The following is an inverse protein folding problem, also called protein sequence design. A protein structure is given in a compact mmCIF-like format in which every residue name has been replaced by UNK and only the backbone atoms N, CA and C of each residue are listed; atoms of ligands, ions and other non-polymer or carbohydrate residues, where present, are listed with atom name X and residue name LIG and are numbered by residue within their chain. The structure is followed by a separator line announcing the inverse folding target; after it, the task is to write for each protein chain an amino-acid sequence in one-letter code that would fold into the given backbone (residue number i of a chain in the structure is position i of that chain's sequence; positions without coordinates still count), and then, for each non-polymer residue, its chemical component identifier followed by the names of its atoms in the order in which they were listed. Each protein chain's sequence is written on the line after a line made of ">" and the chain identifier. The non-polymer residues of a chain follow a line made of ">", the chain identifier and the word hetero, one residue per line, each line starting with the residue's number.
data_IF_770898901775
#
_entry.id   IF_770898901775
#
_cell.length_a   1.000
_cell.length_b   1.000
_cell.length_c   1.000
_cell.angle_alpha   90.00
_cell.angle_beta   90.00
_cell.angle_gamma   90.00
#
_symmetry.space_group_name_H-M   'P 1'
#
loop_
_entity.id
_entity.type
_entity.pdbx_description
1 polymer ?
#
# COMPACT_ATOMS: atom_id res chain seq x y z
N UNK A 1 12.84 -19.32 19.05
CA UNK A 1 13.96 -18.92 19.55
C UNK A 1 14.09 -17.89 18.57
N UNK A 2 13.29 -17.68 17.71
CA UNK A 2 13.67 -16.57 16.57
C UNK A 2 13.23 -15.52 16.50
N UNK A 3 14.25 -14.26 17.04
CA UNK A 3 13.41 -13.20 17.58
C UNK A 3 11.99 -12.86 17.86
N UNK A 4 11.19 -13.64 19.02
CA UNK A 4 10.02 -13.98 19.16
C UNK A 4 9.06 -13.31 19.37
N UNK A 5 8.12 -12.90 18.67
CA UNK A 5 7.48 -13.64 17.22
C UNK A 5 7.83 -12.40 15.93
N UNK A 6 8.79 -11.74 15.49
CA UNK A 6 8.98 -10.14 14.72
C UNK A 6 7.82 -9.68 15.09
N UNK A 7 6.69 -9.21 15.77
CA UNK A 7 6.91 -9.96 17.26
C UNK A 7 5.53 -10.47 18.09
N UNK A 8 4.01 -10.23 17.08
CA UNK A 8 3.51 -11.33 17.65
C UNK A 8 2.12 -11.27 16.37
N UNK A 9 2.85 -10.63 15.16
CA UNK A 9 2.00 -10.05 13.88
C UNK A 9 2.51 -8.79 13.86
N UNK A 10 2.28 -7.76 13.48
CA UNK A 10 2.65 -6.23 13.02
C UNK A 10 1.85 -6.06 13.87
N UNK A 11 1.22 -6.03 15.59
CA UNK A 11 0.39 -7.11 16.20
C UNK A 11 -0.72 -6.57 15.41
N UNK A 12 -1.70 -7.32 15.19
CA UNK A 12 -3.15 -6.75 14.61
C UNK A 12 -2.80 -5.92 13.45
N UNK A 13 -2.04 -5.84 13.18
CA UNK A 13 -1.78 -4.71 11.37
C UNK A 13 -2.35 -3.37 11.77
N UNK A 14 -2.49 -2.95 13.18
CA UNK A 14 -3.00 -1.51 13.86
C UNK A 14 -4.65 -1.76 14.67
N UNK A 15 -4.92 -3.07 14.94
CA UNK A 15 -6.52 -3.63 15.59
C UNK A 15 -7.31 -2.93 15.40
N UNK A 16 -8.22 -3.29 14.34
CA UNK A 16 -9.51 -2.57 13.92
C UNK A 16 -10.41 -2.57 15.38
N UNK A 17 -10.51 -1.48 16.15
CA UNK A 17 -11.49 -1.05 17.05
C UNK A 17 -12.16 0.19 17.23
N UNK A 18 -13.12 0.76 17.22
CA UNK A 18 -13.64 1.86 17.61
C UNK A 18 -12.83 2.19 19.00
N UNK A 19 -12.62 3.91 18.89
CA UNK A 19 -11.72 4.07 20.38
C UNK A 19 -13.54 5.27 20.76
N UNK A 20 -14.23 5.21 21.62
CA UNK A 20 -14.88 6.22 22.20
C UNK A 20 -14.25 6.56 23.61
N UNK A 21 -13.89 7.87 23.17
CA UNK A 21 -13.22 8.60 24.31
C UNK A 21 -13.16 9.94 24.35
N UNK A 22 -14.30 10.57 24.89
CA UNK A 22 -14.52 12.20 25.01
C UNK A 22 -15.31 13.11 24.17
N UNK A 23 -16.58 11.91 23.91
CA UNK A 23 -17.25 12.69 22.50
C UNK A 23 -17.31 13.99 22.01
N UNK A 24 -16.07 13.81 21.09
CA UNK A 24 -15.37 15.19 20.05
C UNK A 24 -15.21 13.83 18.83
N UNK A 25 -16.15 13.94 17.63
CA UNK A 25 -15.74 13.82 16.39
C UNK A 25 -15.12 14.44 16.45
N UNK A 26 -13.62 14.27 15.65
CA UNK A 26 -12.71 15.14 14.93
C UNK A 26 -13.61 14.69 13.60
N UNK A 27 -14.51 15.21 13.01
CA UNK A 27 -15.14 15.34 11.44
C UNK A 27 -13.77 15.49 10.85
N UNK A 28 -12.71 14.95 10.33
CA UNK A 28 -12.48 15.23 8.83
C UNK A 28 -13.76 14.59 7.91
N UNK A 29 -14.04 15.88 7.49
CA UNK A 29 -14.68 15.65 6.07
C UNK A 29 -14.64 14.30 5.50
N UNK A 30 -16.20 13.66 5.39
CA UNK A 30 -15.15 12.28 4.58
C UNK A 30 -14.66 12.87 2.98
N UNK A 31 -13.26 11.72 2.91
CA UNK A 31 -13.05 12.01 1.46
C UNK A 31 -13.67 11.95 0.40
N UNK A 32 -13.75 12.16 -0.27
CA UNK A 32 -15.11 12.76 -1.74
C UNK A 32 -15.09 11.27 -2.19
N UNK A 33 -14.79 10.40 -1.61
CA UNK A 33 -15.48 9.28 -2.40
C UNK A 33 -16.28 8.19 -1.13
N UNK A 34 -17.15 8.76 -0.08
CA UNK A 34 -17.80 8.46 0.76
C UNK A 34 -19.28 9.03 -0.07
N UNK A 35 -19.55 8.60 -0.62
CA UNK A 35 -20.76 9.02 -1.48
C UNK A 35 -22.19 8.15 -0.45
N UNK A 36 -21.91 8.30 0.84
CA UNK A 36 -22.82 7.95 1.25
C UNK A 36 -24.67 7.52 0.91
N UNK A 37 -24.77 7.84 -0.61
CA UNK A 37 -25.72 7.57 -1.50
C UNK A 37 -25.83 5.82 -1.32
N UNK A 38 -27.62 5.45 -0.94
CA UNK A 38 -27.73 3.89 -0.65
C UNK A 38 -27.22 3.18 -1.86
N UNK A 39 -26.07 2.40 -1.66
CA UNK A 39 -25.62 1.50 -2.61
C UNK A 39 -26.92 1.18 -3.85
N UNK A 40 -26.78 1.75 -4.66
CA UNK A 40 -27.63 1.70 -6.29
C UNK A 40 -27.31 0.20 -6.40
N UNK A 41 -28.01 -0.50 -7.02
CA UNK A 41 -27.59 -2.04 -7.52
C UNK A 41 -27.10 -1.69 -8.76
N UNK A 42 -25.72 -2.13 -9.19
CA UNK A 42 -25.10 -1.40 -10.32
C UNK A 42 -25.30 -2.73 -11.28
N UNK A 43 -25.48 -2.68 -12.34
CA UNK A 43 -25.83 -4.00 -13.55
C UNK A 43 -25.20 -3.28 -14.10
N UNK A 44 -24.71 -4.36 -15.55
CA UNK A 44 -24.11 -4.47 -16.70
C UNK A 44 -25.16 -4.73 -17.63
N UNK A 45 -25.34 -3.54 -18.30
CA UNK A 45 -25.83 -3.86 -19.49
C UNK A 45 -26.01 -3.76 -20.90
N UNK A 46 -25.99 -4.73 -21.78
CA UNK A 46 -25.18 -4.18 -23.09
C UNK A 46 -23.80 -3.81 -23.31
N UNK A 47 -22.79 -4.02 -22.19
CA UNK A 47 -21.88 -3.81 -21.94
C UNK A 47 -21.35 -2.39 -21.15
N UNK A 48 -22.92 -1.64 -21.22
CA UNK A 48 -22.95 -0.38 -20.10
C UNK A 48 -22.55 -0.79 -18.55
N UNK A 49 -22.02 0.40 -17.72
CA UNK A 49 -22.63 -0.27 -16.39
C UNK A 49 -23.41 1.35 -16.59
N UNK A 50 -24.59 0.33 -15.49
CA UNK A 50 -25.62 1.22 -15.06
C UNK A 50 -25.90 1.42 -13.49
N UNK A 51 -26.01 2.45 -13.07
CA UNK A 51 -26.57 2.29 -11.62
C UNK A 51 -28.29 2.60 -11.69
N UNK A 52 -29.23 1.73 -11.37
CA UNK A 52 -30.34 1.15 -11.72
C UNK A 52 -30.54 1.49 -12.82
N UNK A 53 -31.30 2.34 -13.78
CA UNK A 53 -31.51 2.23 -15.29
C UNK A 53 -30.44 3.60 -15.74
N UNK A 54 -29.48 4.13 -14.79
CA UNK A 54 -29.14 4.70 -15.41
C UNK A 54 -27.86 4.62 -15.93
N UNK A 55 -27.17 4.66 -17.44
CA UNK A 55 -25.62 4.27 -17.45
C UNK A 55 -24.62 5.15 -16.98
N UNK A 56 -23.65 4.91 -16.54
CA UNK A 56 -22.78 4.81 -15.79
C UNK A 56 -21.62 6.00 -17.01
N UNK A 57 -21.55 7.07 -17.21
CA UNK A 57 -20.58 7.60 -18.22
C UNK A 57 -19.35 7.20 -18.22
N UNK A 58 -18.63 6.80 -17.41
CA UNK A 58 -17.09 5.95 -16.90
C UNK A 58 -17.24 4.55 -17.22
N UNK A 59 -16.50 4.25 -18.19
CA UNK A 59 -15.07 4.35 -18.06
C UNK A 59 -14.71 4.85 -19.17
N UNK A 60 -13.81 6.36 -18.81
CA UNK A 60 -12.81 7.13 -19.72
C UNK A 60 -12.15 5.59 -20.73
N UNK A 61 -11.79 5.47 -21.86
CA UNK A 61 -11.35 4.50 -22.66
C UNK A 61 -9.56 4.31 -22.02
N UNK A 62 -9.23 3.49 -21.94
CA UNK A 62 -7.36 3.50 -21.95
C UNK A 62 -6.31 4.58 -22.66
N UNK A 63 -7.14 4.17 -23.66
CA UNK A 63 -6.70 5.70 -24.51
C UNK A 63 -6.92 7.02 -24.54
N UNK A 64 -7.86 7.37 -23.53
CA UNK A 64 -8.05 8.52 -22.78
C UNK A 64 -7.14 8.47 -21.47
N UNK A 65 -7.30 7.59 -20.89
CA UNK A 65 -6.09 8.08 -19.54
C UNK A 65 -5.03 9.05 -19.64
N UNK A 66 -4.66 9.78 -18.65
CA UNK A 66 -3.62 10.71 -18.78
C UNK A 66 -2.54 9.71 -18.54
N UNK A 67 -1.60 10.59 -18.91
CA UNK A 67 -0.27 10.08 -19.44
C UNK A 67 0.39 9.01 -18.50
N UNK A 68 0.70 7.15 -18.60
CA UNK A 68 1.30 6.64 -18.10
C UNK A 68 2.27 6.80 -16.93
N UNK A 69 1.67 6.72 -15.45
CA UNK A 69 2.71 6.86 -15.13
C UNK A 69 3.60 5.79 -14.07
N UNK A 70 4.86 5.92 -14.27
CA UNK A 70 5.98 4.64 -13.77
C UNK A 70 5.10 4.05 -12.73
N UNK A 71 5.12 2.80 -13.02
CA UNK A 71 5.09 1.45 -12.04
C UNK A 71 5.65 0.90 -11.05
N UNK A 72 6.42 1.68 -9.34
CA UNK A 72 7.08 1.60 -8.38
C UNK A 72 6.52 0.43 -7.26
N UNK A 73 7.54 -0.20 -6.86
CA UNK A 73 7.53 -1.31 -6.10
C UNK A 73 8.36 -0.24 -5.08
N UNK A 74 7.74 -0.20 -3.48
CA UNK A 74 8.55 0.40 -2.28
C UNK A 74 9.28 -0.34 -1.95
N UNK A 75 10.15 -0.76 -1.37
CA UNK A 75 10.57 -1.47 -0.16
C UNK A 75 11.41 -0.08 0.74
N UNK A 76 10.65 -0.58 2.20
CA UNK A 76 10.82 0.10 3.54
C UNK A 76 10.86 -0.77 4.58
N UNK A 77 11.66 -0.40 5.55
CA UNK A 77 11.81 -1.40 6.52
C UNK A 77 9.81 -1.42 7.47
N UNK A 78 9.65 -2.24 7.82
CA UNK A 78 8.09 -2.63 8.41
C UNK A 78 8.16 -3.20 9.98
N UNK A 79 9.11 -4.55 9.78
CA UNK A 79 8.63 -4.79 11.27
C UNK A 79 10.06 -3.93 12.01
N UNK A 80 9.76 -4.65 13.62
CA UNK A 80 10.41 -4.07 14.69
C UNK A 80 9.13 -2.90 15.45
N UNK A 81 10.48 -1.81 15.16
CA UNK A 81 9.39 -0.29 15.65
C UNK A 81 8.00 -0.09 14.48
N UNK A 82 6.94 -0.71 14.32
CA UNK A 82 5.95 -0.61 13.58
C UNK A 82 4.69 0.52 13.45
N UNK A 83 4.75 0.78 14.53
CA UNK A 83 4.43 2.24 14.30
C UNK A 83 4.95 3.63 13.77
N UNK A 84 6.27 3.59 13.90
CA UNK A 84 7.00 4.48 13.78
C UNK A 84 7.30 3.88 11.66
N UNK A 85 7.75 2.77 11.53
CA UNK A 85 7.52 2.05 10.53
C UNK A 85 6.52 2.27 9.21
N UNK A 86 5.22 2.25 9.93
CA UNK A 86 4.12 2.30 9.18
C UNK A 86 3.90 3.93 8.32
N UNK A 87 4.12 4.51 9.45
CA UNK A 87 4.26 5.81 9.65
C UNK A 87 5.47 6.78 7.63
N UNK A 88 6.35 5.89 8.59
CA UNK A 88 7.46 5.96 7.51
C UNK A 88 7.31 5.22 6.21
N UNK A 89 6.65 4.18 6.02
CA UNK A 89 6.26 3.51 4.87
C UNK A 89 4.90 4.42 3.83
N UNK A 90 4.31 4.98 4.53
CA UNK A 90 3.05 6.13 4.45
C UNK A 90 4.30 7.42 3.61
N UNK A 91 5.07 8.05 4.27
CA UNK A 91 5.71 9.20 4.11
C UNK A 91 6.12 8.75 2.51
N UNK A 92 6.92 7.31 2.52
CA UNK A 92 7.41 7.00 0.82
C UNK A 92 6.57 6.55 -0.19
N UNK A 93 5.23 6.21 0.38
CA UNK A 93 4.41 6.16 -0.14
C UNK A 93 4.18 7.24 -0.96
N UNK A 94 3.49 8.74 -0.04
CA UNK A 94 3.08 10.01 -0.32
C UNK A 94 4.44 10.70 -1.37
N UNK A 95 5.81 10.51 -1.28
CA UNK A 95 7.12 11.21 -1.69
C UNK A 95 6.74 10.40 -2.95
N UNK A 96 6.45 8.77 -3.40
CA UNK A 96 6.49 8.66 -5.06
C UNK A 96 5.38 8.70 -5.26
N UNK A 97 4.29 9.02 -5.15
CA UNK A 97 2.67 9.92 -5.74
C UNK A 97 3.37 11.51 -6.08
N UNK A 98 3.58 11.86 -5.12
CA UNK A 98 4.20 13.33 -5.44
C UNK A 98 4.97 13.17 -6.45
N UNK A 99 6.02 12.60 -6.98
CA UNK A 99 7.01 12.40 -7.92
C UNK A 99 6.16 11.80 -9.41
N UNK A 100 4.75 11.73 -9.18
CA UNK A 100 4.21 11.35 -10.56
C UNK A 100 3.93 9.51 -10.90
N UNK A 101 4.49 9.05 -10.00
CA UNK A 101 5.01 7.78 -9.73
C UNK A 101 3.18 6.82 -9.55
N UNK A 102 3.52 5.35 -9.43
CA UNK A 102 2.15 5.13 -9.09
C UNK A 102 2.62 4.23 -8.45
N UNK A 103 2.78 4.23 -7.24
CA UNK A 103 3.59 3.43 -6.13
C UNK A 103 2.93 2.33 -5.55
N UNK A 104 3.24 0.54 -5.26
CA UNK A 104 2.52 0.06 -4.32
C UNK A 104 3.87 -0.54 -3.37
N UNK A 105 2.85 -0.45 -1.91
CA UNK A 105 4.23 -0.99 -0.74
C UNK A 105 3.21 -2.45 -0.33
N UNK A 106 3.38 -3.43 -0.22
CA UNK A 106 3.07 -4.76 -0.52
C UNK A 106 2.91 -4.92 0.75
N UNK A 107 4.41 -4.44 1.59
CA UNK A 107 4.17 -4.87 3.28
C UNK A 107 3.30 -3.84 4.16
N UNK A 108 2.83 -2.64 3.54
CA UNK A 108 1.51 -1.88 3.90
C UNK A 108 0.65 -2.35 3.82
N UNK A 109 0.36 -2.70 2.79
CA UNK A 109 -0.85 -3.15 1.94
C UNK A 109 -1.32 -4.22 3.07
N UNK A 110 -0.65 -5.54 2.10
CA UNK A 110 -1.33 -6.48 2.54
C UNK A 110 -1.41 -6.70 3.93
N UNK A 111 -0.34 -6.47 4.81
CA UNK A 111 -0.78 -7.10 6.21
C UNK A 111 -1.61 -6.26 7.04
N UNK A 112 -2.47 -5.29 6.25
CA UNK A 112 -3.88 -4.81 6.94
C UNK A 112 -4.66 -5.96 6.92
N UNK A 113 -4.42 -6.99 6.34
CA UNK A 113 -5.78 -8.18 6.08
C UNK A 113 -5.55 -9.44 6.49
N UNK A 114 -3.65 -9.73 6.26
CA UNK A 114 -3.19 -10.69 6.63
C UNK A 114 -2.27 -10.78 7.51
N UNK A 115 -2.05 -12.08 8.30
CA UNK A 115 -1.87 -12.73 9.48
C UNK A 115 -0.12 -12.67 9.04
N UNK A 116 0.51 -11.92 9.20
CA UNK A 116 2.39 -12.50 8.77
C UNK A 116 2.76 -13.66 9.77
N UNK A 117 2.04 -13.58 11.05
CA UNK A 117 2.27 -14.88 11.84
C UNK A 117 2.19 -16.20 11.25
N UNK A 118 1.01 -16.23 10.77
CA UNK A 118 0.20 -17.38 9.91
C UNK A 118 1.24 -18.26 8.57
N UNK A 119 2.33 -18.88 8.82
CA UNK A 119 2.87 -18.90 7.53
C UNK A 119 2.43 -19.09 6.06
N UNK A 120 1.14 -19.29 5.98
CA UNK A 120 0.23 -19.50 4.79
C UNK A 120 0.00 -18.50 4.31
N UNK A 121 -0.61 -17.57 5.57
CA UNK A 121 -1.04 -15.47 4.99
C UNK A 121 0.17 -15.01 4.64
N UNK A 122 1.21 -15.17 5.35
CA UNK A 122 2.62 -14.45 5.20
C UNK A 122 3.06 -15.07 3.82
N UNK A 123 3.08 -16.52 3.26
CA UNK A 123 3.19 -16.53 1.88
C UNK A 123 2.45 -15.98 1.16
N UNK A 124 1.01 -15.94 1.17
CA UNK A 124 0.68 -15.34 0.53
C UNK A 124 0.40 -14.43 0.37
N UNK A 125 1.20 -12.98 1.28
CA UNK A 125 1.43 -11.81 1.05
C UNK A 125 2.39 -11.81 -0.06
N UNK A 126 3.37 -12.47 0.44
CA UNK A 126 4.87 -12.29 -0.13
C UNK A 126 4.29 -12.53 -1.84
N UNK A 127 3.87 -13.65 -1.79
CA UNK A 127 3.61 -13.97 -3.08
C UNK A 127 2.98 -12.88 -4.65
N UNK A 128 1.72 -12.45 -3.58
CA UNK A 128 0.88 -11.52 -4.14
C UNK A 128 1.80 -9.96 -4.66
N UNK A 129 2.74 -9.87 -3.35
CA UNK A 129 3.66 -8.90 -3.57
C UNK A 129 4.84 -9.02 -5.18
N UNK A 130 5.33 -10.29 -4.95
CA UNK A 130 5.77 -11.03 -6.03
C UNK A 130 5.38 -10.75 -7.42
N UNK A 131 4.05 -10.94 -7.62
CA UNK A 131 3.99 -10.93 -8.89
C UNK A 131 4.37 -9.38 -9.24
N UNK A 132 4.35 -8.05 -8.79
CA UNK A 132 4.52 -7.08 -9.10
C UNK A 132 5.36 -6.85 -9.88
N UNK A 133 6.79 -7.41 -9.50
CA UNK A 133 7.81 -7.00 -10.18
C UNK A 133 7.92 -7.59 -11.78
N UNK A 134 6.49 -8.46 -12.01
CA UNK A 134 6.40 -8.66 -13.55
C UNK A 134 6.13 -7.22 -14.40
N UNK A 135 5.43 -6.44 -14.03
CA UNK A 135 4.90 -4.51 -14.39
C UNK A 135 5.56 -3.95 -14.11
N UNK A 136 6.50 -4.09 -12.64
CA UNK A 136 6.87 -2.70 -12.22
C UNK A 136 7.98 -1.96 -13.21
N UNK A 137 8.20 -0.68 -13.75
CA UNK A 137 9.43 -0.33 -14.10
C UNK A 137 10.68 0.29 -13.31
N UNK A 138 10.52 -0.33 -11.81
CA UNK A 138 11.42 0.38 -10.57
C UNK A 138 10.79 0.08 -9.38
N UNK A 139 12.00 -0.73 -8.74
CA UNK A 139 11.87 -0.77 -7.48
C UNK A 139 12.78 -0.02 -6.57
N UNK A 140 12.04 1.04 -5.50
CA UNK A 140 12.88 2.18 -5.08
C UNK A 140 12.43 1.92 -3.51
N UNK A 141 13.58 1.89 -3.09
CA UNK A 141 14.36 1.36 -1.65
C UNK A 141 14.75 2.80 -0.79
N UNK A 142 13.93 3.52 0.39
CA UNK A 142 13.95 3.88 1.33
C UNK A 142 14.90 3.42 2.64
N UNK A 143 16.30 4.28 2.47
CA UNK A 143 17.13 3.79 3.39
C UNK A 143 17.11 4.90 4.84
N UNK A 144 16.18 5.58 5.74
CA UNK A 144 16.59 6.75 5.99
C UNK A 144 16.99 5.73 7.23
N UNK A 145 16.40 4.52 7.40
CA UNK A 145 16.43 3.60 9.12
C UNK A 145 17.55 2.50 8.76
N UNK A 146 18.16 2.41 7.44
CA UNK A 146 19.08 1.43 7.29
C UNK A 146 18.51 0.11 6.32
N UNK A 147 18.91 -1.12 6.29
CA UNK A 147 18.03 -1.66 5.68
C UNK A 147 18.25 -3.13 6.00
N UNK A 148 16.52 -3.29 6.10
CA UNK A 148 16.21 -4.23 6.91
C UNK A 148 16.42 -5.70 5.91
N UNK A 149 16.29 -7.25 6.37
CA UNK A 149 16.23 -8.19 5.79
C UNK A 149 15.24 -8.32 5.01
N UNK A 150 13.96 -8.02 4.90
CA UNK A 150 13.00 -8.09 3.92
C UNK A 150 13.29 -7.26 2.87
N UNK A 151 13.70 -5.89 3.53
CA UNK A 151 13.70 -4.89 2.02
C UNK A 151 15.18 -5.53 0.86
N UNK A 152 16.04 -6.11 1.69
CA UNK A 152 17.41 -7.19 1.15
C UNK A 152 16.97 -7.57 0.49
N UNK A 153 15.92 -8.77 0.79
CA UNK A 153 15.23 -9.81 -0.20
C UNK A 153 15.03 -9.47 -1.61
N UNK A 154 13.41 -8.31 -1.20
CA UNK A 154 13.15 -7.24 -2.01
C UNK A 154 14.25 -6.48 -2.92
N UNK A 155 15.42 -6.13 -2.46
CA UNK A 155 16.29 -5.85 -3.49
C UNK A 155 16.79 -6.64 -4.50
N UNK A 156 16.92 -7.79 -4.11
CA UNK A 156 17.83 -9.21 -4.40
C UNK A 156 16.72 -9.90 -5.95
N UNK A 157 15.55 -9.76 -5.32
CA UNK A 157 14.52 -9.91 -6.25
C UNK A 157 14.23 -8.99 -7.52
N UNK A 158 14.00 -7.33 -7.31
CA UNK A 158 14.28 -6.57 -8.12
C UNK A 158 14.98 -7.24 -9.28
N UNK A 159 16.48 -7.06 -8.63
CA UNK A 159 17.97 -6.87 -9.29
C UNK A 159 17.64 -8.86 -9.92
N UNK A 160 16.79 -9.70 -9.44
CA UNK A 160 16.97 -11.01 -10.44
C UNK A 160 15.63 -11.40 -11.33
N UNK A 161 14.65 -10.13 -11.58
CA UNK A 161 13.82 -10.00 -12.31
C UNK A 161 14.06 -8.64 -13.64
N UNK A 162 15.47 -8.04 -13.47
CA UNK A 162 15.69 -6.94 -14.06
C UNK A 162 14.89 -5.53 -13.92
N UNK A 163 14.68 -5.37 -12.32
CA UNK A 163 13.58 -4.37 -12.21
C UNK A 163 14.91 -3.68 -11.54
N UNK A 164 15.01 -2.40 -12.33
CA UNK A 164 16.36 -1.17 -11.40
C UNK A 164 15.71 -1.05 -10.58
N UNK A 165 16.76 -0.53 -9.74
CA UNK A 165 16.28 -0.51 -8.02
C UNK A 165 17.05 1.16 -8.10
N UNK A 166 16.54 2.00 -7.49
CA UNK A 166 16.40 3.45 -6.76
C UNK A 166 16.99 3.66 -5.47
N UNK A 167 17.71 3.76 -4.64
CA UNK A 167 17.86 3.96 -3.54
C UNK A 167 17.44 5.84 -3.20
N UNK A 168 16.54 5.92 -1.79
CA UNK A 168 15.63 7.39 -1.53
C UNK A 168 16.14 7.95 -0.36
N UNK A 169 16.10 8.52 0.25
CA UNK A 169 16.05 9.06 1.45
C UNK A 169 14.86 10.48 0.96
N UNK A 170 14.28 10.31 2.40
CA UNK A 170 13.49 11.71 2.91
C UNK A 170 14.29 12.63 4.17
N UNK A 171 14.45 13.47 2.97
CA UNK A 171 15.34 14.67 3.98
C UNK A 171 14.58 14.99 5.35
N UNK A 172 13.31 15.69 5.19
CA UNK A 172 12.66 15.82 6.46
C UNK A 172 11.69 14.83 6.89
N UNK A 173 11.88 13.56 7.02
CA UNK A 173 11.01 13.02 7.87
C UNK A 173 11.39 13.07 9.34
N UNK A 174 10.38 13.63 10.26
CA UNK A 174 10.23 13.39 11.14
C UNK A 174 8.93 12.65 12.00
N UNK A 175 9.24 11.56 12.67
CA UNK A 175 7.92 10.88 13.18
C UNK A 175 7.07 11.56 13.54
N UNK A 176 5.13 12.01 13.00
CA UNK A 176 3.99 12.71 13.72
C UNK A 176 4.62 12.32 15.41
N UNK A 177 4.74 13.68 16.11
CA UNK A 177 4.49 13.15 17.49
C UNK A 177 3.23 13.04 17.90
#
# INVERSE_FOLDING_TARGET
>A
MLEEAEDRAARAAVEGRQMTTGGAVISCLPKPYNDNLPVTRVTIRAGELCIGDVPVPYPVPVAEQPARKPLVIIESPFSGDVVRNTEYARACLLDSLRRGEAPIASHLLHTQVLDDLRPDERELGIEAGLAWYRVAEKCVVYENFGMSRGMAEGTARALANGVPVEFRRLGAWRAAA
#
